data_IF_256083070235
#
_entry.id   IF_256083070235
#
_cell.length_a   1.000
_cell.length_b   1.000
_cell.length_c   1.000
_cell.angle_alpha   90.00
_cell.angle_beta   90.00
_cell.angle_gamma   90.00
#
_symmetry.space_group_name_H-M   'P 1'
#
loop_
_entity.id
_entity.type
_entity.pdbx_description
1 polymer ?
#
# COMPACT_ATOMS: atom_id res chain seq x y z
N UNK A 1 11.99 2.75 18.22
CA UNK A 1 12.49 1.12 18.37
C UNK A 1 13.55 1.20 19.30
N UNK A 2 13.65 -0.01 20.02
CA UNK A 2 14.46 -0.19 21.14
C UNK A 2 15.90 -0.77 19.82
N UNK A 3 17.12 -0.07 20.57
CA UNK A 3 18.21 -0.80 19.84
C UNK A 3 19.07 -1.41 21.00
N UNK A 4 19.47 -2.58 20.72
CA UNK A 4 19.79 -3.77 21.87
C UNK A 4 21.18 -3.52 21.67
N UNK A 5 21.93 -3.46 22.88
CA UNK A 5 23.39 -3.53 23.19
C UNK A 5 24.57 -4.38 22.31
N UNK A 6 24.01 -5.54 21.97
CA UNK A 6 24.51 -5.95 20.54
C UNK A 6 24.98 -5.29 19.38
N UNK A 7 23.35 -4.87 18.63
CA UNK A 7 23.39 -4.07 18.01
C UNK A 7 24.30 -2.74 17.14
N UNK A 8 24.46 -2.01 18.81
CA UNK A 8 25.03 -1.04 18.75
C UNK A 8 26.87 -1.49 18.92
N UNK A 9 26.95 -2.46 18.83
CA UNK A 9 28.48 -3.38 19.60
C UNK A 9 28.90 -3.40 17.74
N UNK A 10 27.72 -4.35 17.30
CA UNK A 10 27.75 -4.56 16.12
C UNK A 10 27.92 -3.21 14.60
N UNK A 11 28.01 -1.97 15.09
CA UNK A 11 27.03 -1.22 13.96
C UNK A 11 26.45 -0.84 13.64
N UNK A 12 25.24 -1.17 14.26
CA UNK A 12 24.13 -1.69 13.07
C UNK A 12 22.71 -0.58 14.01
N UNK A 13 23.24 0.27 15.23
CA UNK A 13 22.27 1.20 15.72
C UNK A 13 21.36 1.91 14.78
N UNK A 14 22.04 2.39 13.94
CA UNK A 14 21.43 3.50 13.42
C UNK A 14 20.37 2.87 12.31
N UNK A 15 20.77 1.42 11.58
CA UNK A 15 20.13 1.10 10.78
C UNK A 15 19.20 0.40 11.41
N UNK A 16 19.16 -0.15 12.97
CA UNK A 16 17.82 -0.11 13.40
C UNK A 16 16.71 1.23 13.88
N UNK A 17 17.74 1.71 14.25
CA UNK A 17 16.65 3.13 13.76
C UNK A 17 16.16 3.47 12.99
N UNK A 18 16.63 3.73 12.25
CA UNK A 18 16.46 3.90 10.26
C UNK A 18 15.27 3.03 10.40
N UNK A 19 15.00 1.47 10.40
CA UNK A 19 14.24 0.85 10.32
C UNK A 19 12.80 0.59 10.81
N UNK A 20 12.47 1.78 11.98
CA UNK A 20 11.39 2.35 12.57
C UNK A 20 10.53 2.34 11.33
N UNK A 21 10.69 3.18 10.28
CA UNK A 21 10.01 3.26 9.14
C UNK A 21 10.21 3.36 7.43
N UNK A 22 9.77 2.36 6.73
CA UNK A 22 10.40 2.16 5.79
C UNK A 22 8.96 2.19 4.34
N UNK A 23 9.69 2.72 3.26
CA UNK A 23 8.85 3.02 2.33
C UNK A 23 8.66 1.89 1.43
N UNK A 24 7.56 1.35 0.56
CA UNK A 24 7.10 0.39 -0.39
C UNK A 24 7.01 1.10 -1.55
N UNK A 25 7.41 0.49 -2.45
CA UNK A 25 6.82 1.01 -3.91
C UNK A 25 6.11 -0.45 -4.56
N UNK A 26 4.76 -0.03 -5.15
CA UNK A 26 4.16 -0.91 -6.54
C UNK A 26 3.74 -0.45 -7.33
N UNK A 27 3.28 -0.57 -8.58
CA UNK A 27 2.72 -0.05 -9.64
C UNK A 27 1.31 0.53 -9.10
N UNK A 28 1.08 1.82 -9.65
CA UNK A 28 -0.55 2.06 -9.33
C UNK A 28 -1.09 1.58 -10.88
N UNK A 29 -2.68 0.47 -10.22
CA UNK A 29 -3.78 0.75 -11.30
C UNK A 29 -4.55 0.63 -11.47
N UNK A 30 -5.30 0.99 -12.64
CA UNK A 30 -7.02 1.81 -12.72
C UNK A 30 -7.49 0.24 -11.87
N UNK A 31 -8.41 0.93 -11.13
CA UNK A 31 -9.82 -0.20 -10.98
C UNK A 31 -10.66 -0.10 -12.00
N UNK A 32 -10.36 -1.48 -12.88
CA UNK A 32 -11.55 -1.86 -13.68
C UNK A 32 -12.29 -2.57 -13.20
N UNK A 33 -11.49 -2.90 -11.93
CA UNK A 33 -12.32 -4.64 -11.16
C UNK A 33 -12.79 -4.07 -9.45
N UNK A 34 -12.96 -2.14 -9.47
CA UNK A 34 -13.16 -2.07 -8.11
C UNK A 34 -14.26 -3.09 -7.69
N UNK A 35 -14.53 -3.57 -6.19
CA UNK A 35 -15.87 -4.09 -5.25
C UNK A 35 -16.99 -3.85 -6.27
N UNK A 36 -18.13 -4.65 -6.32
CA UNK A 36 -18.84 -4.16 -7.32
C UNK A 36 -19.99 -3.25 -6.95
N UNK A 37 -19.85 -3.09 -5.18
CA UNK A 37 -20.82 -2.17 -4.54
C UNK A 37 -19.91 -0.82 -4.47
N UNK A 38 -18.38 -0.69 -5.11
CA UNK A 38 -17.89 0.48 -5.14
C UNK A 38 -18.27 1.49 -6.72
N UNK A 39 -18.19 0.13 -7.68
CA UNK A 39 -18.49 0.47 -8.76
C UNK A 39 -20.09 0.96 -8.96
N UNK A 40 -20.94 0.21 -8.17
CA UNK A 40 -22.17 0.62 -8.24
C UNK A 40 -22.65 1.55 -7.51
N UNK A 41 -21.91 2.10 -6.68
CA UNK A 41 -21.85 3.37 -6.06
C UNK A 41 -21.54 4.31 -6.68
N UNK A 42 -19.69 4.51 -7.58
CA UNK A 42 -19.72 5.52 -8.61
C UNK A 42 -20.78 5.33 -9.86
N UNK A 43 -21.30 4.51 -10.40
CA UNK A 43 -22.25 4.31 -11.23
C UNK A 43 -23.37 4.91 -11.22
N UNK A 44 -24.11 4.93 -9.51
CA UNK A 44 -24.89 5.41 -8.63
C UNK A 44 -24.68 7.27 -9.06
N UNK A 45 -23.88 7.46 -9.02
CA UNK A 45 -23.39 9.11 -8.64
C UNK A 45 -22.81 9.84 -9.82
N UNK A 46 -22.49 8.78 -10.81
CA UNK A 46 -22.37 8.80 -12.14
C UNK A 46 -23.96 9.38 -13.04
N UNK A 47 -25.33 8.33 -12.37
CA UNK A 47 -26.42 8.73 -13.32
C UNK A 47 -26.84 9.87 -12.74
N UNK A 48 -26.66 10.27 -11.54
CA UNK A 48 -27.38 10.96 -10.40
C UNK A 48 -26.88 12.62 -10.60
N UNK A 49 -25.64 12.71 -11.37
CA UNK A 49 -24.57 13.87 -11.74
C UNK A 49 -25.68 14.45 -13.44
N UNK A 50 -25.63 15.54 -13.09
CA UNK A 50 -26.44 16.39 -14.38
C UNK A 50 -25.11 16.78 -15.27
N UNK A 51 -23.87 16.23 -14.92
CA UNK A 51 -22.76 16.67 -15.71
C UNK A 51 -22.14 14.94 -15.66
N UNK A 52 -22.05 14.40 -16.10
CA UNK A 52 -21.09 13.07 -15.85
C UNK A 52 -19.79 13.11 -16.27
N UNK A 53 -19.43 14.37 -16.91
CA UNK A 53 -18.01 14.74 -17.26
C UNK A 53 -17.03 15.47 -15.76
N UNK A 54 -17.87 15.73 -14.53
CA UNK A 54 -17.26 16.26 -13.32
C UNK A 54 -17.79 15.18 -12.42
N UNK A 55 -17.21 14.01 -12.56
CA UNK A 55 -16.82 13.14 -11.73
C UNK A 55 -15.69 13.35 -10.87
N UNK A 56 -15.99 13.53 -9.72
CA UNK A 56 -15.02 14.21 -8.65
C UNK A 56 -13.46 13.05 -8.16
N UNK A 57 -14.11 11.75 -8.35
CA UNK A 57 -13.52 10.88 -7.58
C UNK A 57 -12.54 10.13 -8.99
N UNK A 58 -11.63 9.79 -8.87
CA UNK A 58 -10.63 8.94 -9.79
C UNK A 58 -10.20 7.41 -9.34
N UNK A 59 -10.52 6.08 -9.40
CA UNK A 59 -10.49 5.32 -9.14
C UNK A 59 -9.17 4.56 -9.10
N UNK A 60 -8.60 4.28 -8.39
CA UNK A 60 -7.13 3.48 -8.23
C UNK A 60 -7.11 1.95 -7.27
N UNK A 61 -6.00 0.96 -7.72
CA UNK A 61 -6.10 -0.32 -7.05
C UNK A 61 -4.93 -0.90 -7.72
N UNK A 62 -4.24 -1.02 -5.81
CA UNK A 62 -2.31 -1.55 -6.00
C UNK A 62 -2.06 -2.51 -5.26
N UNK A 63 -1.43 -3.27 -5.42
CA UNK A 63 -0.88 -4.27 -4.51
C UNK A 63 -0.39 -3.68 -3.04
N UNK A 64 -0.97 -3.29 -2.16
CA UNK A 64 -0.07 -2.70 -0.99
C UNK A 64 1.69 -3.40 -0.56
N UNK A 65 1.49 -4.67 -0.43
CA UNK A 65 2.19 -5.50 -0.10
C UNK A 65 2.09 -6.97 -0.10
N UNK A 66 3.33 -7.85 0.01
CA UNK A 66 2.67 -9.09 -0.63
C UNK A 66 4.08 -9.84 0.63
N UNK A 67 3.29 -10.86 1.22
CA UNK A 67 4.31 -11.84 2.12
C UNK A 67 5.23 -12.61 1.71
N UNK A 68 6.17 -12.73 2.74
CA UNK A 68 7.72 -13.31 2.54
C UNK A 68 8.98 -12.16 1.49
N UNK A 69 9.77 -12.61 1.09
CA UNK A 69 10.81 -11.83 0.64
C UNK A 69 10.56 -11.05 -0.46
N UNK A 70 10.88 -9.56 -0.16
CA UNK A 70 10.73 -8.18 -1.11
C UNK A 70 12.19 -8.43 -2.20
N UNK A 71 12.27 -6.98 -2.43
CA UNK A 71 13.24 -6.73 -3.39
C UNK A 71 13.89 -5.79 -2.74
N UNK A 72 13.73 -5.64 -1.79
CA UNK A 72 14.53 -4.70 -0.59
C UNK A 72 15.31 -5.69 0.62
N UNK A 73 15.19 -6.76 0.02
CA UNK A 73 15.33 -7.85 1.88
C UNK A 73 15.25 -8.30 2.46
N UNK A 74 13.78 -7.04 2.69
CA UNK A 74 12.99 -7.51 3.83
C UNK A 74 11.87 -8.55 3.85
N UNK A 75 11.38 -8.73 4.94
CA UNK A 75 10.15 -10.06 5.00
C UNK A 75 8.97 -9.74 5.96
N UNK A 76 8.10 -9.71 5.04
CA UNK A 76 6.27 -9.36 5.64
C UNK A 76 6.21 -10.46 6.10
N UNK A 77 6.09 -11.56 7.49
CA UNK A 77 5.68 -12.61 7.47
C UNK A 77 3.77 -12.88 7.78
N UNK A 78 3.69 -14.07 7.10
CA UNK A 78 2.23 -13.70 7.00
C UNK A 78 1.09 -13.48 8.32
N UNK A 79 1.68 -13.80 9.67
CA UNK A 79 1.27 -13.45 10.66
C UNK A 79 0.99 -11.88 11.04
N UNK A 80 1.99 -11.36 11.20
CA UNK A 80 1.97 -9.91 10.82
C UNK A 80 1.27 -9.06 10.14
N UNK A 81 1.62 -9.50 8.83
CA UNK A 81 0.75 -8.62 7.73
C UNK A 81 -0.90 -8.70 7.59
N UNK A 82 -1.02 -10.32 8.55
CA UNK A 82 -2.73 -10.76 8.25
C UNK A 82 -3.18 -9.99 9.70
N UNK A 83 -2.61 -9.74 10.55
CA UNK A 83 -2.86 -8.96 11.81
C UNK A 83 -3.26 -7.23 11.56
N UNK A 84 -2.36 -6.88 10.51
CA UNK A 84 -1.98 -5.34 9.87
C UNK A 84 -2.95 -5.11 8.64
N UNK A 85 -4.03 -6.10 8.24
CA UNK A 85 -4.21 -6.06 6.65
C UNK A 85 -5.46 -4.95 6.70
N UNK A 86 -6.35 -5.18 7.62
CA UNK A 86 -7.18 -3.69 7.47
C UNK A 86 -6.66 -2.27 7.67
N UNK A 87 -5.52 -2.04 8.47
CA UNK A 87 -5.00 -0.50 8.89
C UNK A 87 -4.84 0.22 7.45
N UNK A 88 -4.48 -0.08 6.38
CA UNK A 88 -4.73 0.86 5.21
C UNK A 88 -5.80 1.58 5.28
N UNK A 89 -6.83 1.22 5.67
CA UNK A 89 -8.12 1.67 5.39
C UNK A 89 -8.44 3.15 5.93
N UNK A 90 -8.98 3.68 5.13
CA UNK A 90 -9.07 5.04 5.56
C UNK A 90 -8.06 6.08 6.12
N UNK A 91 -7.16 5.55 5.43
CA UNK A 91 -5.49 6.49 5.49
C UNK A 91 -5.57 7.47 4.10
N UNK A 92 -4.88 8.58 4.36
CA UNK A 92 -4.78 9.51 3.67
C UNK A 92 -3.98 8.91 2.65
N UNK A 93 -3.99 9.24 1.25
CA UNK A 93 -2.90 9.20 -0.19
C UNK A 93 -2.44 10.13 -0.68
N UNK A 94 -1.41 10.46 -0.30
CA UNK A 94 -0.35 11.42 -0.72
C UNK A 94 0.41 11.42 -1.50
N UNK A 95 0.87 12.29 -2.10
CA UNK A 95 1.85 12.56 -3.26
C UNK A 95 3.60 12.66 -2.79
N UNK A 96 4.30 11.43 -2.94
CA UNK A 96 5.75 11.80 -2.86
C UNK A 96 5.93 11.56 -1.41
N UNK A 97 4.87 11.14 -0.58
CA UNK A 97 4.83 10.74 0.95
C UNK A 97 4.89 12.24 1.86
N UNK A 98 4.48 13.50 1.15
CA UNK A 98 4.44 14.13 1.69
C UNK A 98 3.26 14.75 2.43
N UNK A 99 2.84 14.58 3.41
CA UNK A 99 1.74 14.49 4.30
C UNK A 99 0.70 16.05 4.16
N UNK A 100 1.19 16.91 3.50
CA UNK A 100 0.94 17.85 3.07
C UNK A 100 0.07 18.03 2.23
N UNK A 101 0.30 17.31 1.13
CA UNK A 101 0.34 16.81 -0.45
C UNK A 101 -0.89 15.79 -0.37
N UNK A 102 -2.11 15.81 0.07
CA UNK A 102 -3.28 14.42 -0.12
C UNK A 102 -4.09 15.02 -1.34
N UNK A 103 -3.71 13.71 -2.17
CA UNK A 103 -4.31 13.66 -3.23
C UNK A 103 -5.62 12.53 -3.58
N UNK A 104 -6.03 11.82 -2.52
CA UNK A 104 -7.08 11.41 -1.90
C UNK A 104 -7.21 9.99 -0.67
N UNK A 105 -7.73 9.30 -0.88
CA UNK A 105 -7.78 8.39 0.20
C UNK A 105 -7.91 7.09 0.10
N UNK A 106 -7.61 6.05 0.98
CA UNK A 106 -7.65 4.41 1.04
C UNK A 106 -9.28 4.12 1.18
N UNK A 107 -9.98 3.37 0.31
CA UNK A 107 -11.42 3.00 0.56
C UNK A 107 -11.59 2.05 0.98
N UNK A 108 -10.48 0.76 0.64
CA UNK A 108 -10.81 -0.45 0.89
C UNK A 108 -9.16 -1.22 1.29
N UNK A 109 -9.74 -2.27 1.90
CA UNK A 109 -8.07 -3.09 1.82
C UNK A 109 -8.71 -4.28 1.83
N UNK A 110 -8.20 -5.58 1.28
CA UNK A 110 -8.78 -6.22 1.27
C UNK A 110 -7.30 -8.04 0.90
N UNK A 111 -7.91 -9.23 1.18
CA UNK A 111 -6.53 -10.30 0.87
C UNK A 111 -7.14 -10.70 -0.24
N UNK A 112 -6.00 -11.46 -1.26
CA UNK A 112 -6.07 -11.97 -2.01
C UNK A 112 -4.90 -13.14 -2.59
N UNK A 113 -5.22 -14.61 -2.57
CA UNK A 113 -3.80 -14.99 -3.40
C UNK A 113 -3.05 -15.03 -3.95
N UNK A 114 -2.17 -15.27 -4.67
CA UNK A 114 -1.22 -15.28 -5.42
C UNK A 114 -2.20 -15.47 -6.86
N UNK A 115 -3.06 -16.37 -7.54
CA UNK A 115 -3.60 -15.62 -7.87
C UNK A 115 -4.95 -14.38 -9.11
N UNK A 116 -4.59 -14.14 -7.37
CA UNK A 116 -5.44 -12.92 -7.43
C UNK A 116 -7.21 -13.09 -6.59
N UNK A 117 -6.93 -13.98 -6.20
CA UNK A 117 -8.98 -14.67 -6.14
C UNK A 117 -8.96 -14.23 -4.46
N UNK A 118 -10.05 -13.62 -4.05
CA UNK A 118 -10.22 -13.15 -2.89
C UNK A 118 -10.00 -14.22 -1.74
N UNK A 119 -9.47 -13.97 -0.83
CA UNK A 119 -9.50 -14.79 0.36
C UNK A 119 -10.23 -14.34 2.00
N UNK A 120 -11.14 -15.26 2.45
CA UNK A 120 -11.99 -15.02 3.52
C UNK A 120 -11.71 -14.25 4.77
N UNK A 121 -12.13 -13.29 5.38
CA UNK A 121 -11.30 -12.99 6.50
C UNK A 121 -11.04 -13.66 7.65
N UNK A 122 -11.76 -15.35 7.97
CA UNK A 122 -11.63 -16.25 8.88
C UNK A 122 -10.49 -17.17 8.62
N UNK A 123 -9.69 -17.20 7.47
CA UNK A 123 -8.64 -18.12 7.19
C UNK A 123 -7.19 -17.01 6.94
N UNK A 124 -6.59 -17.04 7.99
CA UNK A 124 -5.10 -16.86 7.81
C UNK A 124 -4.60 -17.67 6.49
N UNK A 125 -4.37 -17.63 4.99
CA UNK A 125 -3.08 -18.02 4.69
C UNK A 125 -1.15 -17.95 4.64
N UNK A 126 -1.43 -19.00 3.95
CA UNK A 126 0.62 -18.57 4.59
C UNK A 126 1.30 -17.42 3.57
N UNK A 127 0.55 -18.00 2.56
CA UNK A 127 1.27 -16.80 1.72
C UNK A 127 0.07 -16.31 0.98
N UNK A 128 0.07 -14.73 0.78
CA UNK A 128 -1.09 -13.46 0.22
C UNK A 128 -0.70 -12.05 0.48
N UNK A 129 -1.69 -12.01 -0.69
CA UNK A 129 -0.95 -9.92 -1.07
C UNK A 129 -1.84 -9.42 -0.25
N UNK A 130 -1.76 -8.31 -0.14
CA UNK A 130 -2.76 -7.42 0.29
C UNK A 130 -3.05 -6.15 -1.02
N UNK A 131 -4.27 -6.18 -1.19
CA UNK A 131 -4.39 -5.13 -2.24
C UNK A 131 -5.33 -3.96 -1.61
N UNK A 132 -4.92 -2.85 -1.67
CA UNK A 132 -6.26 -1.87 -1.45
C UNK A 132 -6.61 -0.73 -2.55
N UNK A 133 -7.88 -0.22 -2.24
CA UNK A 133 -8.63 1.02 -3.26
C UNK A 133 -8.47 2.03 -2.48
N UNK A 134 -7.96 2.52 -3.46
CA UNK A 134 -7.93 4.22 -3.37
C UNK A 134 -8.74 5.30 -4.46
N UNK A 135 -9.18 6.30 -3.90
CA UNK A 135 -9.66 7.20 -4.55
C UNK A 135 -8.74 8.61 -5.00
N UNK A 136 -8.35 9.27 -6.32
CA UNK A 136 -7.82 10.25 -6.25
C UNK A 136 -8.99 11.45 -6.09
N UNK A 137 -8.51 12.85 -5.70
CA UNK A 137 -9.46 13.71 -5.96
C UNK A 137 -9.30 15.12 -7.22
N UNK A 138 -9.86 14.48 -8.38
CA UNK A 138 -9.60 14.93 -9.30
C UNK A 138 -10.76 16.18 -9.99
N UNK A 139 -11.41 16.48 -9.07
CA UNK A 139 -12.39 18.12 -9.50
C UNK A 139 -11.97 18.90 -7.59
N UNK A 140 -10.82 19.95 -8.55
CA UNK A 140 -10.26 21.04 -7.66
C UNK A 140 -11.19 22.37 -8.17
N UNK A 141 -11.75 23.31 -6.96
CA UNK A 141 -11.96 24.45 -7.68
C UNK A 141 -10.83 25.52 -8.83
N UNK A 142 -9.39 25.20 -7.44
CA UNK A 142 -8.68 26.02 -8.40
C UNK A 142 -8.06 25.21 -9.46
N UNK A 143 -8.26 25.95 -10.94
CA UNK A 143 -7.70 25.70 -12.21
C UNK A 143 -6.64 24.90 -11.83
N UNK A 144 -5.32 24.94 -11.82
CA UNK A 144 -4.04 24.82 -11.33
C UNK A 144 -4.33 23.57 -10.71
N UNK A 145 -4.65 22.71 -9.47
CA UNK A 145 -4.99 21.32 -8.74
C UNK A 145 -5.79 20.98 -9.28
N UNK A 146 -6.42 21.53 -10.37
CA UNK A 146 -7.13 20.84 -11.71
C UNK A 146 -6.35 20.05 -12.86
N UNK A 147 -5.54 20.52 -13.27
CA UNK A 147 -4.82 20.50 -14.27
C UNK A 147 -3.39 19.57 -13.98
N UNK A 148 -2.98 19.57 -12.52
CA UNK A 148 -2.02 19.00 -12.16
C UNK A 148 -2.83 17.46 -11.85
N UNK A 149 -3.72 17.32 -11.34
CA UNK A 149 -4.61 16.04 -11.19
C UNK A 149 -4.48 15.54 -12.06
N UNK A 150 -4.84 16.16 -13.41
CA UNK A 150 -5.67 15.77 -14.58
C UNK A 150 -3.94 14.97 -15.25
N UNK A 151 -2.91 15.90 -14.98
CA UNK A 151 -1.83 15.17 -15.49
C UNK A 151 -1.10 14.00 -14.87
N UNK A 152 -1.39 13.88 -13.03
CA UNK A 152 -1.34 12.74 -12.73
C UNK A 152 -1.52 11.76 -13.06
N UNK A 153 -3.39 11.55 -13.12
CA UNK A 153 -3.96 10.62 -14.01
C UNK A 153 -3.84 9.87 -14.95
N UNK A 154 -3.17 10.91 -16.27
CA UNK A 154 -2.98 10.81 -17.51
C UNK A 154 -1.69 9.92 -17.27
N UNK A 155 -0.66 10.22 -16.56
CA UNK A 155 0.53 9.52 -16.16
C UNK A 155 0.36 8.26 -15.64
N UNK A 156 -0.76 7.75 -14.68
CA UNK A 156 -1.23 6.58 -13.93
C UNK A 156 -1.53 5.66 -15.28
N UNK A 157 -2.32 5.99 -15.84
CA UNK A 157 -2.93 5.45 -16.97
C UNK A 157 -1.70 5.13 -17.80
N UNK A 158 -0.72 5.93 -18.23
CA UNK A 158 0.80 5.65 -19.22
C UNK A 158 1.50 4.71 -18.27
N UNK A 159 1.33 4.10 -16.89
CA UNK A 159 1.83 3.49 -16.18
C UNK A 159 3.17 3.94 -15.63
N UNK A 160 3.53 5.40 -15.63
CA UNK A 160 4.53 5.62 -15.23
C UNK A 160 4.61 5.85 -13.52
N UNK A 161 3.40 6.01 -12.91
CA UNK A 161 3.12 6.14 -11.56
C UNK A 161 3.13 5.01 -10.77
N UNK A 162 4.00 4.96 -9.79
CA UNK A 162 4.15 4.21 -8.67
C UNK A 162 3.50 3.95 -7.03
N UNK A 163 3.03 3.58 -6.55
CA UNK A 163 2.12 3.66 -5.35
C UNK A 163 3.81 3.14 -4.00
N UNK A 164 4.19 3.80 -3.28
CA UNK A 164 4.45 3.40 -2.34
C UNK A 164 3.98 3.14 -1.23
N UNK A 165 4.33 2.54 0.15
CA UNK A 165 4.10 2.88 1.04
C UNK A 165 4.69 2.87 2.35
N UNK A 166 4.22 3.53 3.67
CA UNK A 166 5.27 3.87 4.48
C UNK A 166 4.28 2.88 5.47
N UNK A 167 5.54 1.92 6.67
CA UNK A 167 4.98 1.35 7.67
C UNK A 167 5.78 1.77 8.72
N UNK A 168 4.87 1.65 9.91
CA UNK A 168 5.48 1.78 11.51
C UNK A 168 5.97 0.33 12.04
N UNK A 169 6.85 0.38 12.40
CA UNK A 169 6.93 -1.25 13.06
C UNK A 169 6.81 -0.90 14.41
N UNK A 170 6.29 -1.88 14.92
CA UNK A 170 6.67 -1.68 16.77
C UNK A 170 8.20 -2.35 17.26
N UNK A 171 8.60 -3.39 16.32
CA UNK A 171 9.88 -4.31 16.14
C UNK A 171 10.16 -5.20 14.57
N UNK A 172 11.03 -5.85 14.73
CA UNK A 172 11.64 -6.50 13.50
C UNK A 172 12.24 -7.80 14.06
N UNK A 173 12.67 -8.62 13.41
CA UNK A 173 13.99 -9.82 13.68
C UNK A 173 14.64 -9.37 12.61
N UNK A 174 15.70 -10.21 12.65
CA UNK A 174 16.62 -10.76 11.31
C UNK A 174 16.15 -12.15 10.82
N UNK A 175 16.19 -12.20 9.57
CA UNK A 175 15.81 -12.93 8.64
C UNK A 175 17.32 -13.23 7.62
N UNK A 176 17.72 -14.45 7.87
CA UNK A 176 18.85 -14.82 7.14
C UNK A 176 18.69 -15.96 5.79
N UNK A 177 19.52 -15.84 4.96
CA UNK A 177 18.85 -16.99 3.73
C UNK A 177 20.22 -17.45 4.12
N UNK A 178 20.48 -18.97 3.80
CA UNK A 178 21.36 -19.56 3.93
C UNK A 178 21.91 -19.97 2.27
N UNK A 179 23.14 -20.78 1.91
CA UNK A 179 23.54 -20.75 0.36
C UNK A 179 22.30 -21.85 -0.24
N UNK A 180 21.76 -22.09 0.46
CA UNK A 180 20.71 -23.18 -0.44
C UNK A 180 19.34 -22.71 -0.30
N UNK A 181 19.02 -21.27 -0.26
CA UNK A 181 17.61 -20.20 -0.45
C UNK A 181 17.35 -20.94 1.24
N UNK A 182 17.64 -21.47 2.34
CA UNK A 182 16.27 -21.67 3.45
C UNK A 182 16.36 -20.27 4.49
N UNK A 183 15.06 -19.71 4.75
CA UNK A 183 15.48 -18.46 5.54
C UNK A 183 15.18 -19.24 7.14
N UNK A 184 16.27 -18.47 7.87
CA UNK A 184 16.46 -18.65 9.15
C UNK A 184 15.98 -17.27 10.06
N UNK A 185 14.65 -17.52 11.16
CA UNK A 185 14.81 -16.32 11.97
C UNK A 185 15.54 -16.00 12.96
N UNK A 186 16.14 -15.07 13.27
CA UNK A 186 17.13 -14.44 14.40
C UNK A 186 16.11 -13.77 15.57
N UNK A 187 16.15 -13.65 16.72
CA UNK A 187 15.47 -12.62 17.88
C UNK A 187 16.49 -11.80 18.01
N UNK A 188 15.90 -10.58 17.75
CA UNK A 188 16.50 -9.67 17.93
C UNK A 188 16.35 -9.20 19.88
N UNK A 189 18.00 -9.27 20.59
CA UNK A 189 18.11 -9.16 22.27
C UNK A 189 19.40 -9.13 22.19
#
# INVERSE_FOLDING_TARGET
>A
MIVYPQEIKDGLGELVQASASVAYCAPALLCEDAHEEVVELANKVKAESANPKQIDLYYIKSVLVSTGWNKNDDVFTSKATWQARSTPEDKQFNLMHDENDIIGHITGSYVVDRSGAAIADDTQPDDFDIITEAVLYNSWTKPENRDRMNQIIAEIEEGKWFVSMECLFAGFDYALLDDNGNSKLLERN
#
